data_IF_821999420381
#
_entry.id   IF_821999420381
#
_cell.length_a   1.000
_cell.length_b   1.000
_cell.length_c   1.000
_cell.angle_alpha   90.00
_cell.angle_beta   90.00
_cell.angle_gamma   90.00
#
_symmetry.space_group_name_H-M   'P 1'
#
loop_
_entity.id
_entity.type
_entity.pdbx_description
1 polymer ?
#
# COMPACT_ATOMS: atom_id res chain seq x y z
N UNK A 1 57.19 37.44 35.68
CA UNK A 1 55.91 36.62 35.42
C UNK A 1 55.46 35.21 34.66
N UNK A 2 55.50 34.48 35.88
CA UNK A 2 53.94 34.41 36.51
C UNK A 2 53.36 33.59 35.38
N UNK A 3 52.79 32.50 36.01
CA UNK A 3 51.85 31.47 36.28
C UNK A 3 50.22 31.79 34.78
N UNK A 4 49.89 30.40 35.09
CA UNK A 4 49.31 29.41 35.89
C UNK A 4 48.88 27.93 35.15
N UNK A 5 49.13 27.03 36.01
CA UNK A 5 48.81 26.09 36.66
C UNK A 5 48.01 25.01 35.94
N UNK A 6 48.11 23.16 36.60
CA UNK A 6 46.83 22.47 36.45
C UNK A 6 46.64 21.44 35.59
N UNK A 7 46.98 20.30 35.91
CA UNK A 7 47.15 19.15 36.94
C UNK A 7 45.04 18.36 36.01
N UNK A 8 45.30 17.61 36.38
CA UNK A 8 43.74 16.74 36.36
C UNK A 8 43.66 15.90 35.42
N UNK A 9 43.48 14.39 35.48
CA UNK A 9 42.86 13.07 35.99
C UNK A 9 41.93 12.72 34.76
N UNK A 10 41.86 11.54 35.01
CA UNK A 10 40.12 10.79 34.24
C UNK A 10 40.96 9.24 33.65
N UNK A 11 40.43 8.28 34.47
CA UNK A 11 39.81 6.71 34.54
C UNK A 11 39.04 6.61 33.22
N UNK A 12 38.69 4.89 32.73
CA UNK A 12 37.78 4.53 31.28
C UNK A 12 36.80 4.34 32.12
N UNK A 13 35.77 4.55 31.17
CA UNK A 13 34.49 3.41 31.13
C UNK A 13 33.76 3.99 29.81
N UNK A 14 33.89 3.06 28.96
CA UNK A 14 32.55 3.21 27.64
C UNK A 14 32.34 1.69 27.98
N UNK A 15 31.17 1.30 28.87
CA UNK A 15 29.30 2.05 28.76
C UNK A 15 28.50 0.91 28.20
N UNK A 16 27.54 0.60 28.80
CA UNK A 16 27.16 -1.37 28.91
C UNK A 16 26.24 -1.47 27.18
N UNK A 17 26.38 -2.14 26.32
CA UNK A 17 25.52 -2.71 25.64
C UNK A 17 23.96 -3.06 26.57
N UNK A 18 22.82 -2.60 25.93
CA UNK A 18 21.56 -2.56 26.72
C UNK A 18 21.16 -3.81 25.37
N UNK A 19 20.85 -4.94 25.88
CA UNK A 19 20.59 -6.38 25.97
C UNK A 19 19.12 -6.10 24.85
N UNK A 20 18.89 -6.16 23.53
CA UNK A 20 17.54 -5.76 23.06
C UNK A 20 16.81 -7.25 23.42
N UNK A 21 15.98 -6.91 24.20
CA UNK A 21 14.55 -7.80 24.46
C UNK A 21 14.23 -8.17 23.39
N UNK A 22 14.11 -9.21 22.58
CA UNK A 22 13.04 -9.70 21.91
C UNK A 22 11.85 -9.89 22.41
N UNK A 23 11.09 -8.54 21.84
CA UNK A 23 9.40 -8.70 22.46
C UNK A 23 8.64 -9.63 21.39
N UNK A 24 8.25 -10.67 21.17
CA UNK A 24 7.94 -11.55 20.47
C UNK A 24 6.17 -10.91 20.45
N UNK A 25 5.91 -10.57 19.89
CA UNK A 25 4.55 -10.67 19.50
C UNK A 25 4.41 -10.96 17.81
N UNK A 26 4.44 -11.90 17.47
CA UNK A 26 4.21 -12.31 16.23
C UNK A 26 2.40 -12.16 15.87
N UNK A 27 2.30 -11.09 15.92
CA UNK A 27 1.10 -10.29 15.25
C UNK A 27 1.68 -10.96 13.46
N UNK A 28 0.47 -11.92 12.89
CA UNK A 28 0.90 -11.73 11.22
C UNK A 28 0.31 -10.17 10.80
N UNK A 29 1.22 -9.48 10.45
CA UNK A 29 1.12 -8.64 9.75
C UNK A 29 0.69 -9.22 8.45
N UNK A 30 -0.84 -9.07 8.15
CA UNK A 30 -1.52 -8.66 6.90
C UNK A 30 -0.69 -7.80 6.26
N UNK A 31 -0.32 -7.77 5.45
CA UNK A 31 -0.19 -6.63 4.36
C UNK A 31 -1.45 -6.37 3.84
N UNK A 32 -2.12 -5.08 3.89
CA UNK A 32 -2.87 -4.64 3.07
C UNK A 32 -2.13 -3.53 2.44
N UNK A 33 -2.28 -4.27 1.04
CA UNK A 33 -1.93 -3.76 -0.18
C UNK A 33 -2.39 -2.30 -0.40
N UNK A 34 -2.10 -1.09 -0.05
CA UNK A 34 -2.62 -0.50 -0.84
C UNK A 34 -3.02 -0.18 -2.26
N UNK A 35 -4.11 0.08 -2.33
CA UNK A 35 -4.80 0.03 -3.72
C UNK A 35 -4.12 1.27 -4.83
N UNK A 36 -3.43 2.22 -4.39
CA UNK A 36 -2.62 2.79 -5.56
C UNK A 36 -1.60 2.43 -5.75
N UNK A 37 -1.04 1.42 -4.89
CA UNK A 37 0.66 1.20 -5.55
C UNK A 37 0.68 0.36 -6.78
N UNK A 38 -0.50 -0.39 -7.19
CA UNK A 38 -0.78 -1.27 -8.34
C UNK A 38 -1.17 -1.28 -9.21
N UNK A 39 -1.33 0.15 -9.16
CA UNK A 39 -2.66 0.76 -10.63
C UNK A 39 -2.37 -0.01 -12.07
N UNK A 40 -3.37 -0.85 -12.31
CA UNK A 40 -3.30 -1.76 -13.69
C UNK A 40 -2.72 -0.69 -14.56
N UNK A 41 -2.63 -0.42 -15.41
CA UNK A 41 -1.80 -0.16 -16.86
C UNK A 41 -3.50 -0.35 -18.04
N UNK A 42 -3.71 0.68 -18.43
CA UNK A 42 -5.24 0.49 -19.33
C UNK A 42 -4.94 -0.74 -20.94
N UNK A 43 -5.45 -1.60 -20.74
CA UNK A 43 -5.30 -2.66 -21.83
C UNK A 43 -5.03 -1.44 -23.16
N UNK A 44 -6.04 -0.69 -23.44
CA UNK A 44 -6.56 0.07 -24.85
C UNK A 44 -5.25 1.16 -25.10
N UNK A 45 -4.69 1.97 -24.06
CA UNK A 45 -4.20 2.95 -24.18
C UNK A 45 -2.64 2.83 -23.78
N UNK A 46 -2.45 1.59 -22.62
CA UNK A 46 -0.98 1.90 -21.58
C UNK A 46 -1.06 2.86 -20.61
N UNK A 47 -2.17 3.75 -20.61
CA UNK A 47 -1.91 4.64 -19.86
C UNK A 47 -2.17 4.12 -17.99
N UNK A 48 -1.84 4.74 -16.98
CA UNK A 48 -2.07 3.93 -15.49
C UNK A 48 -3.14 4.89 -15.74
N UNK A 49 -3.92 3.79 -14.63
CA UNK A 49 -5.50 3.55 -14.41
C UNK A 49 -5.38 4.29 -12.84
N UNK A 50 -6.82 5.51 -12.84
CA UNK A 50 -6.67 5.87 -11.60
C UNK A 50 -7.71 5.28 -11.09
N UNK A 51 -7.96 4.59 -9.59
CA UNK A 51 -9.12 4.52 -8.84
C UNK A 51 -10.31 5.02 -8.91
N UNK A 52 -11.52 5.03 -9.50
CA UNK A 52 -12.60 5.81 -9.41
C UNK A 52 -13.55 5.68 -7.76
N UNK A 53 -13.26 4.80 -7.75
CA UNK A 53 -14.57 4.11 -6.11
C UNK A 53 -14.27 2.53 -6.04
N UNK A 54 -15.35 2.27 -5.42
CA UNK A 54 -16.27 0.50 -5.72
C UNK A 54 -17.64 0.74 -5.67
N UNK A 55 -17.91 -0.29 -6.54
CA UNK A 55 -19.13 -0.71 -6.73
C UNK A 55 -19.42 -1.68 -6.01
N UNK A 56 -20.44 -1.93 -5.25
CA UNK A 56 -21.27 -3.45 -4.97
C UNK A 56 -21.96 -4.15 -5.76
N UNK A 57 -21.24 -4.88 -6.32
CA UNK A 57 -21.82 -6.05 -7.96
C UNK A 57 -21.66 -7.29 -7.37
N UNK A 58 -23.20 -8.31 -7.69
CA UNK A 58 -23.27 -9.86 -7.13
C UNK A 58 -22.51 -10.16 -8.24
N UNK A 59 -21.93 -11.22 -8.42
CA UNK A 59 -20.41 -12.00 -8.63
C UNK A 59 -22.05 -13.13 -9.08
N UNK A 60 -21.46 -13.37 -10.31
CA UNK A 60 -22.50 -14.30 -10.92
C UNK A 60 -22.15 -15.83 -10.58
N UNK A 61 -20.64 -16.07 -10.25
CA UNK A 61 -20.30 -17.58 -10.40
C UNK A 61 -20.41 -17.86 -8.90
N UNK A 62 -20.47 -16.92 -7.89
CA UNK A 62 -20.43 -17.73 -6.54
C UNK A 62 -21.83 -17.35 -5.92
N UNK A 63 -22.42 -15.94 -6.77
CA UNK A 63 -23.81 -15.72 -6.05
C UNK A 63 -23.54 -14.49 -5.26
N UNK A 64 -21.94 -14.09 -4.56
CA UNK A 64 -22.24 -13.13 -3.13
C UNK A 64 -22.16 -12.16 -3.83
N UNK A 65 -21.89 -10.92 -3.45
CA UNK A 65 -21.91 -9.55 -3.44
C UNK A 65 -20.37 -9.07 -2.91
N UNK A 66 -20.05 -8.84 -3.94
CA UNK A 66 -18.57 -8.49 -3.50
C UNK A 66 -18.19 -6.55 -4.49
N UNK A 67 -17.38 -6.02 -3.38
CA UNK A 67 -17.02 -4.65 -4.44
C UNK A 67 -16.44 -4.85 -5.55
N UNK A 68 -16.49 -4.46 -6.80
CA UNK A 68 -15.51 -4.41 -7.91
C UNK A 68 -15.08 -2.59 -7.46
N UNK A 69 -13.41 -2.39 -7.58
CA UNK A 69 -12.55 -1.46 -8.04
C UNK A 69 -13.33 -0.88 -9.42
N UNK A 70 -13.72 0.40 -9.30
CA UNK A 70 -13.62 1.42 -10.77
C UNK A 70 -12.13 1.40 -11.03
N UNK A 71 -11.85 1.67 -12.10
CA UNK A 71 -10.55 2.02 -12.51
C UNK A 71 -10.79 2.99 -13.69
N UNK A 72 -10.37 4.19 -14.06
CA UNK A 72 -10.48 5.14 -15.34
C UNK A 72 -9.24 5.58 -15.69
N UNK A 73 -9.00 5.52 -17.00
CA UNK A 73 -7.95 6.22 -17.95
C UNK A 73 -8.11 7.71 -18.15
N UNK A 74 -6.86 8.02 -17.95
CA UNK A 74 -6.88 9.72 -18.95
C UNK A 74 -7.98 9.73 -20.26
N UNK A 75 -8.00 8.68 -21.13
CA UNK A 75 -8.84 8.17 -22.43
C UNK A 75 -10.32 7.49 -21.93
N UNK A 76 -10.81 8.10 -20.80
CA UNK A 76 -11.95 7.71 -20.28
C UNK A 76 -12.69 6.22 -20.40
N UNK A 77 -11.86 5.43 -20.82
CA UNK A 77 -11.90 4.19 -20.86
C UNK A 77 -12.28 3.45 -19.36
N UNK A 78 -13.29 2.73 -18.79
CA UNK A 78 -13.72 2.29 -17.73
C UNK A 78 -13.39 1.15 -17.31
N UNK A 79 -12.70 0.47 -16.54
CA UNK A 79 -12.87 -0.79 -16.29
C UNK A 79 -13.12 -1.18 -15.14
N UNK A 80 -13.18 -2.38 -14.51
CA UNK A 80 -13.54 -3.03 -13.44
C UNK A 80 -12.34 -3.98 -12.66
N UNK A 81 -12.45 -4.36 -11.52
CA UNK A 81 -11.31 -5.10 -11.00
C UNK A 81 -12.08 -5.65 -9.62
N UNK A 82 -12.30 -7.31 -9.35
CA UNK A 82 -12.57 -7.37 -8.30
C UNK A 82 -11.91 -7.27 -6.97
N UNK A 83 -12.26 -6.12 -5.83
CA UNK A 83 -11.30 -5.98 -4.92
C UNK A 83 -11.24 -7.15 -4.38
N UNK A 84 -11.29 -8.15 -4.13
CA UNK A 84 -11.05 -9.47 -3.28
C UNK A 84 -9.70 -10.51 -4.37
N UNK A 85 -10.14 -9.93 -5.33
CA UNK A 85 -9.15 -11.00 -6.33
C UNK A 85 -8.65 -9.93 -7.62
N UNK A 86 -7.53 -8.96 -6.87
CA UNK A 86 -6.78 -7.91 -7.60
C UNK A 86 -5.55 -9.11 -8.76
N UNK A 87 -5.55 -10.26 -8.53
CA UNK A 87 -4.73 -10.81 -9.61
C UNK A 87 -5.48 -11.17 -10.45
N UNK A 88 -6.92 -10.75 -10.85
CA UNK A 88 -7.56 -11.45 -12.01
C UNK A 88 -7.32 -9.67 -13.18
N UNK A 89 -7.77 -10.10 -14.33
CA UNK A 89 -7.53 -9.40 -15.65
C UNK A 89 -8.95 -8.40 -14.93
N UNK A 90 -8.59 -7.15 -15.89
CA UNK A 90 -9.47 -6.03 -15.92
C UNK A 90 -10.77 -6.34 -16.38
N UNK A 91 -11.92 -6.21 -16.17
CA UNK A 91 -13.47 -6.54 -16.99
C UNK A 91 -13.63 -5.28 -17.13
N UNK A 92 -14.16 -5.50 -18.81
CA UNK A 92 -15.30 -4.03 -19.02
C UNK A 92 -16.24 -4.07 -18.15
N UNK A 93 -16.69 -2.43 -18.01
CA UNK A 93 -17.42 -2.16 -17.46
C UNK A 93 -18.75 -2.29 -17.84
N UNK A 94 -19.91 -2.97 -17.42
CA UNK A 94 -21.10 -2.68 -18.70
C UNK A 94 -21.89 -1.78 -18.30
N UNK A 95 -21.36 -0.68 -17.79
CA UNK A 95 -22.41 0.27 -17.78
C UNK A 95 -21.59 1.86 -17.29
N UNK A 96 -20.63 1.60 -18.50
CA UNK A 96 -19.67 3.26 -18.27
C UNK A 96 -20.63 4.34 -18.40
N UNK A 97 -21.66 5.04 -18.80
CA UNK A 97 -22.54 5.60 -18.21
C UNK A 97 -22.85 6.40 -16.99
N UNK A 98 -22.46 4.99 -16.00
CA UNK A 98 -22.98 5.32 -14.77
C UNK A 98 -21.35 6.27 -13.50
N UNK A 99 -20.68 6.06 -14.58
CA UNK A 99 -19.03 6.66 -14.13
C UNK A 99 -18.56 7.95 -15.07
N UNK A 100 -19.62 8.68 -15.96
CA UNK A 100 -18.92 9.55 -16.97
C UNK A 100 -19.12 10.97 -16.45
#
# INVERSE_FOLDING_TARGET
>A
MYEPSARVRGTPAQGRTPTQVASGRRGRSVRVRRMTDDAPACPECSQPLQSGGLVLSKRDEDGRRICRSLWQCAGRHIWWQWADRPAEPLEVCPVPELFR
#
